data_IF_624325492007
#
_entry.id   IF_624325492007
#
_cell.length_a   1.000
_cell.length_b   1.000
_cell.length_c   1.000
_cell.angle_alpha   90.00
_cell.angle_beta   90.00
_cell.angle_gamma   90.00
#
_symmetry.space_group_name_H-M   'P 1'
#
loop_
_entity.id
_entity.type
_entity.pdbx_description
1 polymer ?
#
# COMPACT_ATOMS: atom_id res chain seq x y z
N UNK A 1 11.43 3.29 12.85
CA UNK A 1 10.54 2.38 12.31
C UNK A 1 10.31 2.36 10.80
N UNK A 2 10.81 1.41 9.95
CA UNK A 2 11.31 1.24 8.56
C UNK A 2 11.30 0.14 7.62
N UNK A 3 11.17 -1.25 8.80
CA UNK A 3 11.82 -2.52 8.15
C UNK A 3 10.44 -3.30 7.71
N UNK A 4 9.08 -2.98 8.60
CA UNK A 4 7.87 -3.59 7.80
C UNK A 4 7.22 -3.04 6.94
N UNK A 5 6.79 -1.96 6.73
CA UNK A 5 6.93 -1.23 5.39
C UNK A 5 7.37 -1.66 3.94
N UNK A 6 9.24 -1.94 4.33
CA UNK A 6 9.95 -1.85 3.25
C UNK A 6 9.87 -3.61 3.14
N UNK A 7 9.07 -4.36 3.88
CA UNK A 7 9.08 -5.42 3.67
C UNK A 7 7.61 -5.87 3.66
N UNK A 8 6.91 -4.95 3.46
CA UNK A 8 5.53 -5.38 2.82
C UNK A 8 5.59 -4.85 1.38
N UNK A 9 6.27 -3.58 1.10
CA UNK A 9 6.30 -3.45 -0.19
C UNK A 9 7.41 -4.18 -1.17
N UNK A 10 8.52 -4.86 -0.45
CA UNK A 10 8.49 -6.00 -0.50
C UNK A 10 7.85 -7.17 -1.47
N UNK A 11 7.28 -7.78 -0.45
CA UNK A 11 6.05 -8.61 -0.36
C UNK A 11 4.91 -8.41 -1.67
N UNK A 12 4.85 -7.27 -1.78
CA UNK A 12 3.68 -7.15 -2.70
C UNK A 12 4.69 -6.88 -4.38
N UNK A 13 5.60 -5.86 -4.41
CA UNK A 13 6.72 -5.93 -5.54
C UNK A 13 7.63 -7.52 -5.98
N UNK A 14 6.98 -8.22 -4.53
CA UNK A 14 8.00 -9.62 -5.00
C UNK A 14 7.06 -10.19 -5.85
N UNK A 15 7.63 -11.27 -6.77
CA UNK A 15 7.19 -12.55 -7.94
C UNK A 15 7.54 -13.35 -7.74
N UNK A 16 7.06 -14.68 -6.75
CA UNK A 16 5.29 -14.99 -7.13
C UNK A 16 4.53 -13.92 -5.91
N UNK A 17 3.65 -13.04 -5.77
CA UNK A 17 2.83 -12.56 -5.00
C UNK A 17 3.04 -13.41 -3.61
N UNK A 18 3.28 -12.78 -2.93
CA UNK A 18 3.15 -13.07 -1.57
C UNK A 18 1.91 -12.65 -0.85
N UNK A 19 0.95 -13.85 -0.50
CA UNK A 19 -0.61 -14.01 -0.02
C UNK A 19 -0.63 -13.27 1.75
N UNK A 20 0.65 -13.13 2.00
CA UNK A 20 0.78 -12.68 3.69
C UNK A 20 0.46 -11.48 3.81
N UNK A 21 0.04 -10.64 2.90
CA UNK A 21 0.09 -9.16 2.98
C UNK A 21 -1.64 -8.92 3.80
N UNK A 22 -1.02 -8.01 4.69
CA UNK A 22 -2.25 -8.13 5.71
C UNK A 22 -2.90 -6.42 5.07
N UNK A 23 -4.11 -6.26 5.17
CA UNK A 23 -4.68 -5.06 5.03
C UNK A 23 -4.14 -3.96 6.19
N UNK A 24 -4.23 -4.33 7.38
CA UNK A 24 -3.52 -2.84 8.32
C UNK A 24 -1.95 -2.83 8.13
N UNK A 25 -0.75 -3.29 7.48
CA UNK A 25 -0.07 -3.48 7.65
C UNK A 25 0.16 -2.29 5.86
N UNK A 26 -0.92 -2.69 4.97
CA UNK A 26 -1.40 -1.95 3.88
C UNK A 26 -1.76 -0.46 4.18
N UNK A 27 -2.30 -0.38 4.84
CA UNK A 27 -3.07 0.95 5.19
C UNK A 27 -1.91 1.36 5.98
N UNK A 28 -1.67 1.02 7.28
CA UNK A 28 -0.05 2.00 7.61
C UNK A 28 0.72 2.36 6.87
N UNK A 29 1.22 1.29 5.71
CA UNK A 29 1.86 2.41 4.58
C UNK A 29 1.54 3.10 3.50
N UNK A 30 0.72 3.00 3.35
CA UNK A 30 -0.47 4.11 2.88
C UNK A 30 -0.36 5.29 3.19
N UNK A 31 -0.80 5.22 4.60
CA UNK A 31 -1.02 6.54 5.43
C UNK A 31 0.28 6.55 5.57
N UNK A 32 1.41 6.01 5.95
CA UNK A 32 2.70 6.81 6.28
C UNK A 32 3.56 7.21 4.91
N UNK A 33 2.82 6.56 3.59
CA UNK A 33 2.79 7.64 2.52
C UNK A 33 2.50 8.46 2.02
N UNK A 34 1.48 9.37 2.80
CA UNK A 34 0.77 10.20 2.75
C UNK A 34 -0.77 10.07 1.93
N UNK A 35 -1.15 9.04 1.63
CA UNK A 35 -2.14 8.22 0.63
C UNK A 35 -3.02 8.60 1.78
N UNK A 36 -4.16 9.22 1.33
CA UNK A 36 -5.85 9.24 1.36
C UNK A 36 -6.75 8.41 1.22
N UNK A 37 -7.45 7.71 3.01
CA UNK A 37 -7.97 6.65 2.79
C UNK A 37 -9.23 6.96 3.39
N UNK A 38 -10.13 6.21 2.46
CA UNK A 38 -11.73 6.89 2.94
C UNK A 38 -12.62 6.01 2.43
N UNK A 39 -13.56 5.72 3.09
CA UNK A 39 -14.32 4.28 3.34
C UNK A 39 -15.71 5.09 2.20
N UNK A 40 -15.67 4.05 1.15
CA UNK A 40 -16.61 4.05 0.04
C UNK A 40 -17.84 2.77 0.14
N UNK A 41 -19.13 2.99 -0.49
CA UNK A 41 -20.29 2.53 -0.15
C UNK A 41 -20.02 1.18 -0.91
N UNK A 42 -20.10 0.05 -0.18
CA UNK A 42 -19.92 -1.38 -0.42
C UNK A 42 -18.88 -2.48 -0.31
N UNK A 43 -18.07 -1.94 0.88
CA UNK A 43 -17.02 -2.36 1.66
C UNK A 43 -15.92 -2.48 0.75
N UNK A 44 -15.52 -1.20 0.25
CA UNK A 44 -14.44 -0.39 -0.46
C UNK A 44 -14.09 0.58 -0.03
N UNK A 45 -12.87 1.06 0.06
CA UNK A 45 -11.69 1.94 0.19
C UNK A 45 -11.22 2.26 -0.93
N UNK A 46 -11.87 3.71 -0.78
CA UNK A 46 -10.96 4.99 -1.58
C UNK A 46 -9.68 5.48 -1.19
N UNK A 47 -8.75 5.14 -2.15
CA UNK A 47 -7.33 5.29 -1.63
C UNK A 47 -6.81 6.36 -2.64
N UNK A 48 -6.22 7.62 -2.28
CA UNK A 48 -5.99 8.53 -3.09
C UNK A 48 -4.27 8.88 -2.87
N UNK A 49 -3.49 8.16 -3.46
CA UNK A 49 -1.94 8.66 -3.94
C UNK A 49 -1.34 9.16 -4.89
N UNK A 50 -0.75 10.50 -4.54
CA UNK A 50 0.50 11.55 -5.41
C UNK A 50 -0.82 11.68 -6.85
N UNK A 51 -1.91 11.93 -6.50
CA UNK A 51 -2.59 12.50 -7.64
C UNK A 51 -3.21 10.96 -8.06
N UNK A 52 -3.45 9.99 -7.78
CA UNK A 52 -3.78 8.82 -8.59
C UNK A 52 -4.74 8.09 -7.47
N UNK A 53 -5.62 7.77 -7.69
CA UNK A 53 -7.26 7.56 -7.34
C UNK A 53 -7.30 6.06 -7.61
N UNK A 54 -7.40 5.00 -6.28
CA UNK A 54 -7.99 3.64 -6.68
C UNK A 54 -8.97 3.01 -5.83
N UNK A 55 -9.47 1.90 -5.89
CA UNK A 55 -10.54 1.41 -5.41
C UNK A 55 -10.33 0.36 -4.39
N UNK A 56 -9.77 -0.10 -3.45
CA UNK A 56 -9.22 -1.32 -2.67
C UNK A 56 -10.45 -1.84 -1.50
N UNK A 57 -10.85 -3.23 -2.17
CA UNK A 57 -12.00 -4.10 -1.44
C UNK A 57 -11.15 -4.34 -0.26
N UNK A 58 -11.92 -3.94 0.99
CA UNK A 58 -11.59 -4.84 2.21
C UNK A 58 -11.86 -6.30 1.86
N UNK A 59 -10.68 -7.18 2.66
CA UNK A 59 -10.55 -8.39 2.55
C UNK A 59 -11.83 -9.01 2.84
N UNK A 60 -12.57 -9.92 2.89
CA UNK A 60 -13.77 -10.51 3.63
C UNK A 60 -13.19 -11.27 4.98
N UNK A 61 -12.36 -12.05 4.44
CA UNK A 61 -11.91 -13.02 5.84
C UNK A 61 -10.47 -12.43 6.33
N UNK A 62 -10.67 -12.30 7.33
CA UNK A 62 -9.29 -12.16 8.60
C UNK A 62 -8.41 -10.85 8.06
N UNK A 63 -8.62 -9.71 7.13
CA UNK A 63 -8.02 -8.78 6.69
C UNK A 63 -6.35 -9.26 5.86
N UNK A 64 -6.80 -10.37 5.52
CA UNK A 64 -5.23 -10.54 4.55
C UNK A 64 -5.89 -10.88 3.10
N UNK A 65 -5.11 -10.11 1.94
CA UNK A 65 -5.21 -10.04 0.67
C UNK A 65 -4.85 -11.28 0.05
N UNK A 66 -6.05 -11.14 -0.57
CA UNK A 66 -5.70 -12.42 -1.85
C UNK A 66 -4.71 -11.92 -3.06
N UNK A 67 -4.18 -12.92 -3.61
CA UNK A 67 -3.50 -13.18 -4.62
C UNK A 67 -3.53 -12.04 -5.65
N UNK A 68 -4.83 -12.03 -6.26
CA UNK A 68 -5.31 -11.16 -7.18
C UNK A 68 -5.41 -9.32 -6.44
N UNK A 69 -5.79 -9.28 -5.28
CA UNK A 69 -6.05 -8.11 -4.77
C UNK A 69 -4.25 -7.42 -4.72
N UNK A 70 -3.62 -8.34 -4.23
CA UNK A 70 -1.61 -7.80 -4.02
C UNK A 70 -1.81 -7.67 -5.70
N UNK A 71 -1.77 -8.35 -6.81
CA UNK A 71 -1.22 -7.70 -8.30
C UNK A 71 -2.53 -6.33 -7.94
N UNK A 72 -3.54 -6.40 -8.02
CA UNK A 72 -3.92 -5.54 -8.17
C UNK A 72 -3.04 -4.04 -7.21
N UNK A 73 -3.28 -4.22 -6.76
CA UNK A 73 -2.69 -2.92 -5.37
C UNK A 73 -0.87 -2.41 -5.80
N UNK A 74 -0.41 -3.63 -6.37
CA UNK A 74 1.08 -3.66 -6.37
C UNK A 74 1.02 -2.97 -8.19
N UNK A 75 0.01 -2.88 -9.23
CA UNK A 75 -0.62 -2.42 -10.27
C UNK A 75 -1.03 -0.80 -9.56
N UNK A 76 -1.87 -0.88 -8.98
CA UNK A 76 -2.16 0.90 -8.33
C UNK A 76 -1.04 1.70 -7.85
N UNK A 77 -0.20 0.98 -7.19
CA UNK A 77 0.96 1.27 -6.63
C UNK A 77 1.71 1.56 -7.59
N UNK A 78 2.39 1.20 -8.64
CA UNK A 78 3.04 1.05 -9.70
C UNK A 78 2.59 2.78 -10.51
N UNK A 79 1.33 2.61 -10.56
CA UNK A 79 0.40 3.38 -11.30
C UNK A 79 0.65 4.96 -10.46
N UNK A 80 0.44 4.59 -9.19
CA UNK A 80 1.32 5.95 -8.06
C UNK A 80 2.93 7.03 -8.41
N UNK A 81 3.71 5.83 -9.01
CA UNK A 81 4.53 6.08 -9.16
C UNK A 81 5.68 5.90 -7.90
N UNK A 82 4.89 5.04 -6.68
CA UNK A 82 5.57 4.11 -5.76
C UNK A 82 6.44 3.03 -6.16
N UNK A 83 7.25 3.09 -5.96
CA UNK A 83 8.43 1.89 -6.10
C UNK A 83 9.32 1.83 -5.21
N UNK A 84 9.89 0.48 -4.71
CA UNK A 84 10.96 0.31 -3.62
C UNK A 84 11.78 1.77 -3.65
N UNK A 85 12.70 2.16 -4.79
CA UNK A 85 13.63 3.19 -4.75
C UNK A 85 12.68 4.30 -4.31
N UNK A 86 11.87 4.86 -4.54
CA UNK A 86 11.12 5.93 -4.49
C UNK A 86 10.36 6.13 -2.95
N UNK A 87 10.29 4.65 -2.16
CA UNK A 87 9.66 4.93 -0.63
C UNK A 87 11.00 5.10 0.22
N UNK A 88 12.29 4.35 -0.26
CA UNK A 88 13.90 5.32 0.49
C UNK A 88 13.60 6.02 0.34
N UNK A 89 13.82 7.18 -0.55
CA UNK A 89 13.62 8.46 -0.48
C UNK A 89 12.48 9.34 0.27
N UNK A 90 11.02 9.21 0.05
CA UNK A 90 10.24 9.29 0.63
C UNK A 90 10.55 9.51 2.46
N UNK A 91 10.91 8.32 3.30
CA UNK A 91 11.42 8.10 4.25
C UNK A 91 12.42 8.63 4.84
N UNK A 92 13.50 9.12 3.90
CA UNK A 92 14.37 10.05 3.92
C UNK A 92 13.86 11.93 4.26
N UNK A 93 12.83 11.59 3.84
CA UNK A 93 12.57 13.17 2.80
C UNK A 93 11.71 13.60 4.69
N UNK A 94 10.69 12.54 4.69
CA UNK A 94 10.00 12.81 5.75
C UNK A 94 10.57 13.07 7.02
N UNK A 95 11.91 12.39 7.22
CA UNK A 95 12.59 13.08 8.54
C UNK A 95 13.49 14.27 8.86
N UNK A 96 13.18 15.26 7.77
CA UNK A 96 14.00 16.59 7.41
C UNK A 96 12.83 17.70 8.74
N UNK A 97 12.28 17.66 9.50
CA UNK A 97 11.10 18.49 10.05
C UNK A 97 11.47 18.01 11.51
N UNK A 98 12.54 18.57 11.90
CA UNK A 98 12.71 18.60 13.30
C UNK A 98 12.65 19.91 14.26
#
# INVERSE_FOLDING_TARGET
MSHKHRNVLQAIFHDPVSSNVQWREVESLLHHLGAAIEPSHGARFRVTLNRHEFFVRHPHHGNEFGKPEVKYLRECLAAAGITLSGYDEQDKAGRGDE
#
